data_IF_085723238440
#
_entry.id   IF_085723238440
#
_cell.length_a   1.000
_cell.length_b   1.000
_cell.length_c   1.000
_cell.angle_alpha   90.00
_cell.angle_beta   90.00
_cell.angle_gamma   90.00
#
_symmetry.space_group_name_H-M   'P 1'
#
loop_
_entity.id
_entity.type
_entity.pdbx_description
1 polymer ?
#
# COMPACT_ATOMS: atom_id res chain seq x y z
N UNK A 1 -8.83 -2.22 -30.92
CA UNK A 1 -9.92 -1.80 -29.98
C UNK A 1 -10.07 -3.09 -29.35
N UNK A 2 -10.62 -4.57 -29.77
CA UNK A 2 -10.47 -5.76 -29.59
C UNK A 2 -9.55 -6.54 -28.38
N UNK A 3 -8.11 -5.99 -28.61
CA UNK A 3 -6.96 -6.60 -27.66
C UNK A 3 -6.90 -5.68 -26.96
N UNK A 4 -6.82 -4.43 -27.32
CA UNK A 4 -6.88 -3.62 -25.51
C UNK A 4 -8.46 -3.62 -24.81
N UNK A 5 -9.47 -4.23 -24.84
CA UNK A 5 -10.41 -4.73 -24.24
C UNK A 5 -10.13 -5.62 -23.57
N UNK A 6 -9.91 -6.95 -24.27
CA UNK A 6 -9.48 -7.76 -23.53
C UNK A 6 -8.29 -7.72 -22.20
N UNK A 7 -7.40 -6.86 -23.05
CA UNK A 7 -6.07 -6.71 -21.70
C UNK A 7 -6.72 -6.20 -20.38
N UNK A 8 -7.78 -5.09 -20.65
CA UNK A 8 -8.69 -4.66 -19.58
C UNK A 8 -9.06 -5.66 -19.01
N UNK A 9 -10.00 -6.86 -19.61
CA UNK A 9 -10.96 -7.78 -18.58
C UNK A 9 -9.46 -8.44 -17.94
N UNK A 10 -8.78 -9.14 -18.23
CA UNK A 10 -7.81 -9.59 -18.34
C UNK A 10 -7.41 -9.03 -16.96
N UNK A 11 -6.85 -7.77 -16.82
CA UNK A 11 -6.47 -6.80 -15.95
C UNK A 11 -7.37 -6.86 -15.23
N UNK A 12 -8.64 -6.13 -15.13
CA UNK A 12 -9.94 -6.61 -14.20
C UNK A 12 -9.93 -7.66 -13.19
N UNK A 13 -9.69 -9.02 -14.11
CA UNK A 13 -9.99 -10.33 -13.65
C UNK A 13 -8.80 -10.15 -12.36
N UNK A 14 -7.17 -9.96 -12.95
CA UNK A 14 -6.14 -10.19 -11.87
C UNK A 14 -6.36 -9.19 -10.71
N UNK A 15 -7.44 -8.54 -10.91
CA UNK A 15 -7.39 -7.05 -9.49
C UNK A 15 -8.25 -8.01 -8.25
N UNK A 16 -9.44 -8.54 -8.93
CA UNK A 16 -10.67 -9.10 -7.78
C UNK A 16 -10.03 -9.44 -7.03
N UNK A 17 -9.21 -10.57 -6.70
CA UNK A 17 -8.46 -11.36 -5.80
C UNK A 17 -7.65 -10.34 -4.78
N UNK A 18 -7.29 -9.04 -5.15
CA UNK A 18 -6.14 -7.99 -4.75
C UNK A 18 -6.93 -7.87 -3.09
N UNK A 19 -5.41 -8.56 -2.38
CA UNK A 19 -5.54 -8.54 -0.76
C UNK A 19 -4.58 -7.72 -0.78
N UNK A 20 -4.51 -7.15 0.99
CA UNK A 20 -3.41 -6.18 1.25
C UNK A 20 -3.13 -7.00 2.77
N UNK A 21 -2.28 -7.40 3.34
CA UNK A 21 -2.03 -7.65 4.72
C UNK A 21 -3.04 -7.02 5.74
N UNK A 22 -3.53 -7.48 6.30
CA UNK A 22 -4.55 -6.85 7.77
C UNK A 22 -2.96 -6.79 8.77
N UNK A 23 -3.41 -5.91 9.83
CA UNK A 23 -2.33 -6.15 11.02
C UNK A 23 -1.88 -7.01 11.63
N UNK A 24 -2.99 -7.91 11.63
CA UNK A 24 -3.00 -9.13 12.51
C UNK A 24 -2.15 -9.85 11.03
N UNK A 25 -2.19 -10.23 9.55
CA UNK A 25 -1.77 -10.67 9.05
C UNK A 25 -0.21 -10.43 8.85
N UNK A 26 0.40 -9.21 9.23
CA UNK A 26 1.73 -8.30 8.87
C UNK A 26 3.08 -9.22 9.72
N UNK A 27 3.99 -9.58 8.96
CA UNK A 27 5.11 -10.63 9.94
C UNK A 27 5.06 -10.18 11.15
N UNK A 28 5.42 -10.45 12.28
CA UNK A 28 5.74 -10.41 13.74
C UNK A 28 7.20 -10.52 13.70
N UNK A 29 7.80 -10.26 13.02
CA UNK A 29 9.45 -10.37 13.18
C UNK A 29 9.39 -9.33 12.55
N UNK A 30 11.00 -8.88 13.07
CA UNK A 30 11.95 -7.82 12.92
C UNK A 30 12.61 -8.50 11.40
N UNK A 31 12.56 -7.48 10.95
CA UNK A 31 13.15 -7.84 9.55
C UNK A 31 14.32 -6.85 9.08
N UNK A 32 15.29 -6.73 8.04
CA UNK A 32 16.33 -5.84 7.71
C UNK A 32 15.76 -5.38 6.68
N UNK A 33 16.36 -4.21 6.21
CA UNK A 33 15.88 -3.52 5.41
C UNK A 33 15.35 -3.95 3.56
N UNK A 34 16.59 -5.06 3.30
CA UNK A 34 16.07 -5.10 2.05
C UNK A 34 14.75 -6.54 2.21
N UNK A 35 14.37 -7.16 3.08
CA UNK A 35 13.45 -7.82 3.67
C UNK A 35 12.33 -7.05 3.49
N UNK A 36 12.32 -5.82 4.06
CA UNK A 36 11.06 -5.06 4.27
C UNK A 36 10.75 -4.34 2.68
N UNK A 37 11.90 -4.10 1.81
CA UNK A 37 11.43 -3.71 0.66
C UNK A 37 10.78 -4.80 -0.66
N UNK A 38 11.23 -5.75 -0.38
CA UNK A 38 11.16 -6.52 -0.88
C UNK A 38 9.53 -7.19 -0.86
N UNK A 39 9.20 -7.01 0.34
CA UNK A 39 7.89 -7.86 0.81
C UNK A 39 6.97 -6.86 0.45
N UNK A 40 6.77 -5.25 0.83
CA UNK A 40 6.34 -3.91 -0.02
C UNK A 40 6.02 -3.81 -1.50
N UNK A 41 7.19 -4.12 -2.24
CA UNK A 41 6.73 -4.60 -3.62
C UNK A 41 6.03 -5.55 -3.96
N UNK A 42 6.34 -6.75 -3.31
CA UNK A 42 5.63 -7.78 -3.33
C UNK A 42 3.95 -7.87 -3.02
N UNK A 43 3.62 -6.99 -2.17
CA UNK A 43 2.01 -6.55 -1.78
C UNK A 43 1.42 -5.40 -2.89
N UNK A 44 2.71 -4.71 -3.12
CA UNK A 44 2.02 -3.58 -3.88
C UNK A 44 1.90 -3.45 -5.75
N UNK A 45 2.93 -4.48 -5.90
CA UNK A 45 3.07 -4.93 -7.29
C UNK A 45 2.13 -4.88 -8.17
N UNK A 46 1.30 -6.27 -8.04
CA UNK A 46 0.22 -5.92 -8.20
C UNK A 46 -0.60 -4.79 -9.16
N UNK A 47 -1.25 -3.52 -8.34
CA UNK A 47 -1.20 -2.10 -8.18
C UNK A 47 -0.74 -1.45 -8.30
N UNK A 48 0.73 -1.28 -8.30
CA UNK A 48 1.74 -0.13 -8.70
C UNK A 48 2.28 -1.03 -9.58
N UNK A 49 1.65 -0.56 -11.02
CA UNK A 49 2.38 -0.84 -11.94
C UNK A 49 3.18 0.47 -12.34
N UNK A 50 4.63 0.39 -12.38
CA UNK A 50 5.60 1.67 -12.79
C UNK A 50 6.38 0.98 -13.52
N UNK A 51 7.10 1.76 -14.49
CA UNK A 51 8.18 1.33 -15.01
C UNK A 51 9.38 1.56 -14.02
N UNK A 52 9.07 1.89 -13.11
CA UNK A 52 10.52 1.56 -12.00
C UNK A 52 10.22 1.15 -10.98
N UNK A 53 10.79 0.14 -10.57
CA UNK A 53 11.27 -1.13 -9.72
C UNK A 53 12.84 -0.86 -9.32
N UNK A 54 12.88 -0.64 -7.69
CA UNK A 54 11.77 -1.33 -6.95
C UNK A 54 10.79 -0.02 -6.80
N UNK A 55 9.72 -0.06 -5.81
CA UNK A 55 8.77 0.77 -5.73
C UNK A 55 9.52 1.41 -3.99
N UNK A 56 10.12 1.08 -3.31
CA UNK A 56 10.56 1.55 -2.45
C UNK A 56 12.19 1.35 -2.23
N UNK A 57 12.97 2.25 -1.89
CA UNK A 57 14.31 2.42 -2.10
C UNK A 57 14.84 2.71 -0.85
N UNK A 58 16.05 1.73 -0.13
CA UNK A 58 16.88 2.46 0.81
C UNK A 58 16.83 3.67 1.53
N UNK A 59 17.04 4.61 0.34
CA UNK A 59 16.86 6.39 0.83
C UNK A 59 15.76 6.80 1.01
N UNK A 60 14.75 6.20 0.19
CA UNK A 60 13.32 6.89 0.51
C UNK A 60 13.24 6.15 1.87
N UNK A 61 13.19 5.27 2.39
CA UNK A 61 13.05 4.42 4.05
C UNK A 61 13.63 5.72 4.49
N UNK A 62 14.87 5.55 4.40
CA UNK A 62 15.75 6.75 5.30
C UNK A 62 15.23 8.31 5.42
N UNK A 63 15.05 8.42 4.45
CA UNK A 63 14.31 9.78 4.25
C UNK A 63 12.75 10.32 4.64
N UNK A 64 11.76 8.96 4.80
CA UNK A 64 10.79 8.91 5.84
C UNK A 64 11.10 9.13 7.33
N UNK A 65 12.21 8.44 7.78
CA UNK A 65 12.15 8.63 8.93
C UNK A 65 12.66 9.98 9.46
N UNK A 66 14.01 10.57 8.10
CA UNK A 66 14.21 11.97 8.83
C UNK A 66 12.60 12.95 8.77
N UNK A 67 12.02 12.84 8.02
CA UNK A 67 11.12 13.43 7.67
C UNK A 67 9.98 13.24 8.56
N UNK A 68 10.19 11.92 9.78
CA UNK A 68 9.17 11.81 10.84
C UNK A 68 7.69 11.43 11.08
N UNK A 69 7.91 10.45 9.55
CA UNK A 69 6.77 9.76 8.73
C UNK A 69 6.63 8.62 9.48
N UNK A 70 8.13 7.95 9.70
CA UNK A 70 8.28 6.86 10.08
C UNK A 70 8.98 6.73 11.22
N UNK A 71 8.87 5.69 12.50
CA UNK A 71 9.55 5.61 13.69
C UNK A 71 10.84 5.29 13.32
N UNK A 72 12.08 5.34 13.89
CA UNK A 72 13.49 5.43 13.37
C UNK A 72 13.71 3.44 13.96
N UNK A 73 14.04 2.84 13.25
CA UNK A 73 14.59 1.23 13.36
C UNK A 73 15.11 0.90 14.80
N UNK A 74 15.04 -0.31 14.94
CA UNK A 74 16.03 -0.31 16.09
C UNK A 74 17.03 -1.16 15.84
N UNK A 75 18.57 -0.56 15.94
CA UNK A 75 19.49 -2.06 15.54
C UNK A 75 19.07 -2.29 13.79
N UNK A 76 18.72 -1.23 13.56
CA UNK A 76 18.67 -1.21 11.95
C UNK A 76 17.77 -2.60 11.52
N UNK A 77 16.69 -2.81 12.29
CA UNK A 77 15.58 -3.65 11.97
C UNK A 77 14.58 -3.24 11.97
N UNK A 78 13.40 -3.61 11.27
CA UNK A 78 12.03 -2.72 10.98
C UNK A 78 11.00 -3.71 11.72
N UNK A 79 9.84 -3.65 12.25
CA UNK A 79 8.55 -4.74 12.67
C UNK A 79 8.06 -3.97 12.17
N UNK A 80 6.63 -5.08 12.26
CA UNK A 80 5.37 -4.56 11.68
C UNK A 80 4.74 -3.83 11.51
N UNK A 81 4.83 -2.72 12.36
CA UNK A 81 4.45 -1.09 12.30
C UNK A 81 5.47 -0.54 10.99
N UNK A 82 6.26 -0.32 11.11
CA UNK A 82 7.18 0.04 9.76
C UNK A 82 6.53 -0.37 8.35
N UNK A 83 6.33 -2.16 8.26
CA UNK A 83 5.34 -2.01 7.32
C UNK A 83 4.85 -1.55 6.90
N UNK A 84 3.61 -1.32 8.35
CA UNK A 84 2.13 -1.08 7.90
C UNK A 84 2.34 0.08 7.48
N UNK A 85 3.33 1.09 8.00
CA UNK A 85 3.64 2.39 7.08
C UNK A 85 4.06 2.38 6.40
N UNK A 86 4.91 2.11 5.83
CA UNK A 86 5.26 1.89 4.06
C UNK A 86 4.62 1.46 2.98
N UNK A 87 3.72 0.32 3.79
CA UNK A 87 2.44 0.44 2.61
C UNK A 87 1.64 1.22 2.77
N UNK A 88 1.28 1.56 3.63
CA UNK A 88 0.17 3.27 3.44
C UNK A 88 1.17 4.46 2.82
N UNK A 89 2.23 4.83 2.79
CA UNK A 89 3.24 5.75 2.69
C UNK A 89 3.52 5.67 0.74
N UNK A 90 3.60 4.51 0.64
CA UNK A 90 3.93 4.20 -0.93
C UNK A 90 3.27 3.73 -1.56
N UNK A 91 1.80 3.61 -1.17
CA UNK A 91 0.22 4.00 -1.91
C UNK A 91 -0.35 5.26 -1.88
N UNK A 92 -0.08 5.52 -0.62
CA UNK A 92 -0.70 7.49 -0.87
C UNK A 92 0.15 8.37 -1.75
N UNK A 93 1.36 7.88 -1.63
CA UNK A 93 2.51 8.83 -2.18
C UNK A 93 2.19 9.03 -4.02
N UNK A 94 1.48 7.95 -4.50
CA UNK A 94 0.68 8.09 -6.02
C UNK A 94 -0.40 9.36 -5.87
N UNK A 95 -0.43 9.53 -5.07
CA UNK A 95 -2.03 10.76 -5.53
C UNK A 95 -1.90 12.12 -4.24
N UNK A 96 -1.00 11.72 -3.33
CA UNK A 96 -0.38 12.94 -2.24
C UNK A 96 0.73 12.79 -2.02
N UNK A 97 1.08 14.35 -2.03
CA UNK A 97 2.71 15.27 -1.47
C UNK A 97 2.90 14.13 -0.38
N UNK A 98 4.22 14.35 0.47
CA UNK A 98 4.76 14.16 1.04
C UNK A 98 4.09 14.81 2.60
N UNK A 99 4.15 15.94 2.67
CA UNK A 99 3.44 17.00 3.77
C UNK A 99 2.15 16.33 4.36
N UNK A 100 1.01 16.17 2.42
CA UNK A 100 -0.15 15.57 2.77
C UNK A 100 -0.23 14.36 3.63
N UNK A 101 0.52 13.51 3.09
CA UNK A 101 0.67 12.28 3.92
C UNK A 101 0.92 12.42 5.30
N UNK A 102 1.81 13.03 6.19
CA UNK A 102 2.53 13.50 7.29
C UNK A 102 1.28 14.07 7.62
N UNK A 103 0.59 14.65 7.59
CA UNK A 103 -0.86 15.70 8.03
C UNK A 103 -1.64 14.61 8.64
N UNK A 104 -1.67 13.53 7.49
CA UNK A 104 -2.63 12.53 7.62
C UNK A 104 -2.23 11.49 8.54
N UNK A 105 -0.86 11.47 9.05
CA UNK A 105 -0.52 10.11 9.75
C UNK A 105 -0.72 10.53 11.27
N UNK A 106 -0.33 11.73 11.28
CA UNK A 106 -0.56 12.72 12.04
C UNK A 106 -2.16 12.70 13.19
N UNK A 107 -3.36 13.27 11.98
CA UNK A 107 -4.41 13.59 12.51
C UNK A 107 -5.09 11.67 12.91
N UNK A 108 -4.82 10.75 12.11
CA UNK A 108 -5.47 9.61 12.54
C UNK A 108 -4.48 8.81 13.87
N UNK A 109 -3.19 8.95 14.06
CA UNK A 109 -2.56 8.93 15.19
C UNK A 109 -3.04 9.28 15.91
N UNK A 110 -3.89 10.89 16.53
CA UNK A 110 -4.62 11.29 17.34
C UNK A 110 -6.37 11.30 17.45
N UNK A 111 -6.80 10.67 16.23
CA UNK A 111 -8.15 9.89 16.70
C UNK A 111 -8.29 8.32 17.01
N UNK A 112 -7.26 7.70 16.30
CA UNK A 112 -7.53 5.95 16.36
C UNK A 112 -6.24 5.59 15.97
N UNK A 113 -5.69 4.47 16.92
CA UNK A 113 -4.26 3.97 16.76
C UNK A 113 -3.76 3.40 15.46
N UNK A 114 -2.39 3.40 15.35
CA UNK A 114 -2.21 3.03 14.14
C UNK A 114 -2.67 1.56 13.40
N UNK A 115 -3.00 0.35 14.13
CA UNK A 115 -3.88 -1.03 14.28
C UNK A 115 -4.96 -0.54 13.18
N UNK A 116 -5.77 0.18 14.52
CA UNK A 116 -7.12 0.82 13.41
C UNK A 116 -7.63 1.45 11.73
N UNK A 117 -6.16 2.90 12.25
CA UNK A 117 -6.04 3.36 10.70
C UNK A 117 -5.55 2.41 10.02
N UNK A 118 -4.56 1.44 9.91
CA UNK A 118 -3.66 0.71 8.59
C UNK A 118 -4.88 -0.58 8.24
N UNK A 119 -5.77 -1.13 9.77
CA UNK A 119 -7.09 -1.54 8.53
C UNK A 119 -7.75 -0.54 7.84
N UNK A 120 -8.40 0.09 8.12
CA UNK A 120 -9.50 0.83 7.31
C UNK A 120 -8.96 1.44 5.83
N UNK A 121 -7.63 1.64 6.01
CA UNK A 121 -6.83 1.56 4.93
C UNK A 121 -6.38 0.68 3.65
N UNK A 122 -6.31 -0.56 4.69
CA UNK A 122 -6.50 -1.95 4.06
C UNK A 122 -7.93 -1.78 3.06
N UNK A 123 -8.99 -1.87 3.75
CA UNK A 123 -10.16 -2.24 3.49
C UNK A 123 -10.48 -1.09 2.62
N UNK A 124 -10.11 -0.30 2.69
CA UNK A 124 -10.74 1.10 1.65
C UNK A 124 -9.64 0.45 0.56
N UNK A 125 -8.61 0.32 0.38
CA UNK A 125 -8.02 0.16 -0.99
C UNK A 125 -8.10 -1.08 -1.16
N UNK A 126 -8.71 -2.41 -0.62
CA UNK A 126 -9.50 -3.44 -1.72
C UNK A 126 -10.62 -2.59 -2.10
N UNK A 127 -11.51 -2.39 -1.56
CA UNK A 127 -12.50 -1.98 -2.19
C UNK A 127 -12.40 -0.85 -3.16
N UNK A 128 -11.67 -0.24 -3.41
CA UNK A 128 -11.17 0.84 -4.65
C UNK A 128 -10.61 0.05 -5.77
N UNK A 129 -9.76 -1.27 -5.06
CA UNK A 129 -9.13 -1.96 -6.58
C UNK A 129 -10.05 -2.71 -6.70
N UNK A 130 -11.16 -3.39 -6.23
CA UNK A 130 -12.66 -4.44 -6.70
C UNK A 130 -12.94 -3.40 -7.34
N UNK A 131 -13.42 -2.30 -7.35
CA UNK A 131 -13.75 -1.06 -7.99
C UNK A 131 -13.50 -0.88 -10.09
N UNK A 132 -12.47 -0.63 -9.40
CA UNK A 132 -11.62 -0.45 -10.66
C UNK A 132 -11.80 -2.01 -11.65
N UNK A 133 -11.34 -3.33 -10.88
CA UNK A 133 -11.63 -3.67 -10.93
C UNK A 133 -13.00 -4.53 -12.18
N UNK A 134 -13.80 -4.16 -11.29
CA UNK A 134 -14.95 -4.70 -12.35
C UNK A 134 -15.21 -3.54 -13.16
N UNK A 135 -14.75 -2.11 -13.14
CA UNK A 135 -15.11 -1.02 -14.16
C UNK A 135 -14.37 -1.78 -15.26
N UNK A 136 -13.17 -2.14 -15.41
CA UNK A 136 -12.12 -3.01 -16.45
C UNK A 136 -12.87 -3.82 -16.85
N UNK A 137 -13.68 -4.58 -16.51
CA UNK A 137 -14.73 -5.91 -16.55
C UNK A 137 -15.66 -5.08 -17.46
N UNK A 138 -15.75 -3.84 -17.83
CA UNK A 138 -16.88 -3.25 -18.56
C UNK A 138 -18.42 -3.36 -17.71
N UNK A 139 -18.26 -3.50 -16.05
CA UNK A 139 -19.08 -3.74 -15.06
C UNK A 139 -20.05 -2.81 -15.20
N UNK A 140 -21.20 -1.94 -15.11
CA UNK A 140 -21.51 -0.47 -14.55
C UNK A 140 -22.31 -0.89 -12.83
N UNK A 141 -21.89 0.35 -12.74
CA UNK A 141 -22.52 0.04 -11.08
C UNK A 141 -21.96 -0.65 -9.94
N UNK A 142 -20.74 -1.22 -10.64
CA UNK A 142 -20.45 -2.23 -9.21
C UNK A 142 -20.52 -2.31 -7.53
N UNK A 143 -20.99 -3.09 -6.94
CA UNK A 143 -21.03 -3.02 -6.06
C UNK A 143 -20.76 -4.15 -5.11
N UNK A 144 -19.88 -4.01 -3.94
CA UNK A 144 -19.49 -5.14 -3.42
C UNK A 144 -20.30 -5.31 -1.97
N UNK A 145 -20.48 -4.17 -1.88
CA UNK A 145 -21.49 -4.08 -0.43
C UNK A 145 -22.85 -3.93 -0.87
#
# INVERSE_FOLDING_TARGET
>A
MEKMRQQLMEWGKELETFRLPHWEELPDLELYMDQVRTLVDRYLSPVIQGEKHPLLTSSMVNNYVKLGLIPAPVKKRYNKEHVAFLLAITTLKQVLTIPEIKEGILFQGKTVGIREAYNLFCDEQEAAVWMVSQLAQGKSHPQKF
#
